data_IF_155147368193
#
_entry.id   IF_155147368193
#
_cell.length_a   1.000
_cell.length_b   1.000
_cell.length_c   1.000
_cell.angle_alpha   90.00
_cell.angle_beta   90.00
_cell.angle_gamma   90.00
#
_symmetry.space_group_name_H-M   'P 1'
#
loop_
_entity.id
_entity.type
_entity.pdbx_description
1 polymer ?
#
# COMPACT_ATOMS: atom_id res chain seq x y z
N UNK A 1 -4.64 -19.68 3.85
CA UNK A 1 -2.82 -18.78 4.11
C UNK A 1 -2.90 -19.60 5.59
N UNK A 2 -1.26 -19.95 5.57
CA UNK A 2 -0.83 -20.61 7.01
C UNK A 2 -0.38 -19.35 7.58
N UNK A 3 -0.17 -20.06 9.28
CA UNK A 3 -0.36 -18.73 10.32
C UNK A 3 0.88 -18.58 10.31
N UNK A 4 2.09 -18.89 9.62
CA UNK A 4 3.41 -18.51 9.56
C UNK A 4 3.12 -17.31 8.56
N UNK A 5 3.09 -17.44 7.19
CA UNK A 5 2.08 -16.42 6.11
C UNK A 5 1.63 -15.50 6.76
N UNK A 6 0.88 -15.35 7.48
CA UNK A 6 -0.35 -14.48 8.07
C UNK A 6 0.64 -13.09 9.26
N UNK A 7 1.18 -14.11 10.03
CA UNK A 7 2.44 -13.48 10.91
C UNK A 7 3.55 -12.37 9.89
N UNK A 8 3.94 -13.22 8.92
CA UNK A 8 5.02 -12.43 7.94
C UNK A 8 4.30 -11.70 7.12
N UNK A 9 3.18 -11.43 7.03
CA UNK A 9 2.52 -10.17 6.30
C UNK A 9 2.41 -9.03 7.16
N UNK A 10 1.76 -9.69 8.32
CA UNK A 10 1.27 -8.41 9.34
C UNK A 10 2.90 -7.72 9.47
N UNK A 11 4.04 -8.33 9.99
CA UNK A 11 5.00 -8.47 10.85
C UNK A 11 5.91 -7.24 9.64
N UNK A 12 5.82 -7.55 8.14
CA UNK A 12 6.14 -6.43 7.27
C UNK A 12 5.58 -4.57 7.43
N UNK A 13 4.09 -4.98 7.36
CA UNK A 13 3.46 -3.94 7.19
C UNK A 13 3.41 -3.48 9.38
N UNK A 14 3.63 -3.98 10.35
CA UNK A 14 3.53 -3.38 11.61
C UNK A 14 4.03 -2.53 12.02
N UNK A 15 5.76 -2.15 11.72
CA UNK A 15 6.33 -1.11 11.65
C UNK A 15 5.49 0.48 11.42
N UNK A 16 5.12 0.82 10.40
CA UNK A 16 4.47 1.61 9.68
C UNK A 16 2.71 1.37 10.32
N UNK A 17 2.27 0.54 10.80
CA UNK A 17 0.84 0.78 11.23
C UNK A 17 1.34 1.23 12.81
N UNK A 18 2.75 0.54 13.66
CA UNK A 18 2.64 1.27 14.86
C UNK A 18 2.99 2.94 15.21
N UNK A 19 3.67 2.94 13.83
CA UNK A 19 4.51 4.34 14.23
C UNK A 19 2.92 5.36 14.01
N UNK A 20 1.92 5.10 13.04
CA UNK A 20 0.83 5.91 12.61
C UNK A 20 0.01 5.50 14.29
N UNK A 21 -0.68 5.19 14.53
CA UNK A 21 -1.28 4.45 15.31
C UNK A 21 -0.90 4.33 16.68
N UNK A 22 0.25 4.86 16.86
CA UNK A 22 0.82 4.94 18.48
C UNK A 22 0.48 3.27 19.37
N UNK A 23 0.73 2.55 18.39
CA UNK A 23 0.80 1.43 19.13
C UNK A 23 1.93 1.13 20.12
N UNK A 24 1.57 0.20 20.97
CA UNK A 24 2.36 -0.25 22.30
C UNK A 24 3.40 -1.59 22.30
N UNK A 25 2.67 -2.39 21.38
CA UNK A 25 3.52 -4.02 21.30
C UNK A 25 4.81 -3.34 20.42
N UNK A 26 5.67 -4.39 20.81
CA UNK A 26 6.52 -4.47 19.75
C UNK A 26 6.96 -5.38 18.73
N UNK A 27 7.25 -5.35 17.67
CA UNK A 27 7.33 -6.34 16.64
C UNK A 27 7.34 -7.86 16.75
N UNK A 28 8.39 -8.06 18.01
CA UNK A 28 8.74 -9.29 18.62
C UNK A 28 7.65 -9.79 19.46
N UNK A 29 6.49 -9.31 19.79
CA UNK A 29 5.50 -9.67 20.45
C UNK A 29 4.45 -9.62 19.71
N UNK A 30 3.96 -9.62 18.09
CA UNK A 30 3.46 -9.99 17.47
C UNK A 30 2.55 -11.60 17.39
N UNK A 31 4.06 -12.46 17.75
CA UNK A 31 3.31 -13.50 17.75
C UNK A 31 2.07 -14.24 18.95
N UNK A 32 2.29 -13.11 19.87
CA UNK A 32 1.42 -13.83 21.82
C UNK A 32 0.16 -12.67 21.33
N UNK A 33 0.46 -11.65 20.24
CA UNK A 33 -1.09 -10.59 20.05
C UNK A 33 -1.37 -11.51 19.26
N UNK A 34 -1.68 -11.76 17.96
CA UNK A 34 -2.18 -12.49 16.84
C UNK A 34 -2.63 -13.69 17.10
N UNK A 35 -2.31 -14.30 18.27
CA UNK A 35 -2.76 -16.06 18.70
C UNK A 35 -4.17 -15.67 19.16
N UNK A 36 -4.43 -15.05 20.26
CA UNK A 36 -5.43 -15.13 20.88
C UNK A 36 -6.30 -14.39 19.53
N UNK A 37 -5.92 -13.26 18.85
CA UNK A 37 -7.45 -13.01 18.43
C UNK A 37 -7.80 -13.95 17.00
N UNK A 38 -6.51 -14.97 16.59
CA UNK A 38 -6.92 -15.74 15.06
C UNK A 38 -7.92 -16.47 15.88
N UNK A 39 -7.53 -17.20 17.04
CA UNK A 39 -8.14 -18.02 18.14
C UNK A 39 -9.97 -17.26 18.72
N UNK A 40 -10.00 -16.11 18.62
CA UNK A 40 -11.08 -15.99 18.46
C UNK A 40 -11.76 -15.80 17.40
N UNK A 41 -10.98 -15.15 16.64
CA UNK A 41 -11.94 -15.28 15.63
C UNK A 41 -12.16 -16.48 14.80
N UNK A 42 -11.53 -17.67 14.80
CA UNK A 42 -11.98 -19.28 14.62
C UNK A 42 -12.89 -19.20 15.71
N UNK A 43 -13.04 -19.01 16.73
CA UNK A 43 -14.35 -19.38 17.98
C UNK A 43 -15.47 -19.14 17.79
N UNK A 44 -15.70 -17.60 16.86
CA UNK A 44 -16.82 -17.07 16.34
C UNK A 44 -17.21 -17.15 15.02
N UNK A 45 -16.35 -18.31 14.40
CA UNK A 45 -16.40 -18.85 13.00
C UNK A 45 -16.41 -17.59 12.13
N UNK A 46 -15.65 -16.94 11.86
CA UNK A 46 -15.65 -15.91 11.08
C UNK A 46 -14.67 -16.42 10.10
N UNK A 47 -13.47 -17.09 10.66
CA UNK A 47 -12.32 -17.84 9.99
C UNK A 47 -12.32 -19.30 10.39
N UNK A 48 -12.13 -20.30 9.22
CA UNK A 48 -12.30 -21.92 9.45
C UNK A 48 -10.63 -22.20 10.03
N UNK A 49 -10.29 -22.73 10.46
CA UNK A 49 -9.07 -24.10 10.61
C UNK A 49 -8.64 -25.42 10.08
N UNK A 50 -8.15 -25.39 9.12
CA UNK A 50 -7.94 -26.49 8.20
C UNK A 50 -6.85 -27.40 8.34
N UNK A 51 -5.96 -26.47 9.40
CA UNK A 51 -4.61 -27.36 9.67
C UNK A 51 -3.61 -26.67 9.35
N UNK A 52 -3.42 -26.53 7.60
CA UNK A 52 -2.21 -25.92 7.42
C UNK A 52 -2.43 -24.69 7.17
N UNK A 53 -3.92 -24.27 6.73
CA UNK A 53 -4.57 -23.20 6.27
C UNK A 53 -5.46 -22.21 7.12
N UNK A 54 -5.59 -21.22 7.30
CA UNK A 54 -6.79 -20.46 7.64
C UNK A 54 -7.81 -19.96 6.64
N UNK A 55 -8.80 -20.22 6.55
CA UNK A 55 -9.50 -19.97 5.42
C UNK A 55 -10.68 -19.25 5.98
N UNK A 56 -11.38 -18.02 5.07
CA UNK A 56 -12.52 -16.98 5.62
C UNK A 56 -13.98 -18.02 5.83
N UNK A 57 -14.54 -17.83 6.50
CA UNK A 57 -15.81 -18.24 6.36
C UNK A 57 -16.42 -17.62 5.84
N UNK A 58 -17.82 -18.25 4.21
CA UNK A 58 -18.22 -17.26 3.49
C UNK A 58 -19.40 -16.72 4.27
N UNK A 59 -19.97 -17.81 4.61
CA UNK A 59 -21.38 -17.59 5.59
C UNK A 59 -21.39 -16.31 6.78
N UNK A 60 -19.74 -15.66 7.09
CA UNK A 60 -19.42 -15.07 8.27
C UNK A 60 -18.51 -13.99 7.69
N UNK A 61 -19.34 -13.68 6.46
CA UNK A 61 -17.71 -12.52 5.60
C UNK A 61 -18.28 -10.93 6.28
N UNK A 62 -19.66 -10.76 6.66
CA UNK A 62 -20.19 -9.06 6.86
C UNK A 62 -19.27 -8.84 7.92
N UNK A 63 -18.94 -9.46 9.36
CA UNK A 63 -18.12 -8.59 10.47
C UNK A 63 -16.91 -8.65 9.69
N UNK A 64 -16.53 -9.68 9.01
CA UNK A 64 -15.03 -9.41 8.42
C UNK A 64 -14.26 -8.36 7.62
N UNK A 65 -15.57 -7.91 6.87
CA UNK A 65 -15.78 -6.87 5.81
C UNK A 65 -15.58 -5.67 6.95
N UNK A 66 -16.56 -5.72 7.63
CA UNK A 66 -16.72 -4.14 8.76
C UNK A 66 -15.01 -4.26 9.40
N UNK A 67 -14.90 -5.19 10.05
CA UNK A 67 -13.14 -5.45 11.07
C UNK A 67 -12.12 -4.61 9.86
N UNK A 68 -12.08 -5.27 8.14
CA UNK A 68 -11.40 -4.72 7.61
C UNK A 68 -11.54 -3.32 7.56
N UNK A 69 -12.74 -2.59 7.46
CA UNK A 69 -13.02 -1.54 7.12
C UNK A 69 -12.01 -0.17 7.79
N UNK A 70 -11.58 -0.66 8.56
CA UNK A 70 -11.06 1.03 9.40
C UNK A 70 -9.68 0.69 9.13
N UNK A 71 -9.08 -0.53 8.09
CA UNK A 71 -7.73 0.04 7.92
C UNK A 71 -7.01 0.05 6.55
N UNK A 72 -8.74 -0.24 5.41
CA UNK A 72 -8.68 -0.47 4.13
C UNK A 72 -7.98 1.40 3.69
N UNK A 73 -7.88 2.13 4.26
CA UNK A 73 -7.42 3.69 3.69
C UNK A 73 -5.99 3.77 4.16
N UNK A 74 -5.50 3.21 5.00
CA UNK A 74 -4.42 2.96 5.50
C UNK A 74 -3.44 2.22 4.49
N UNK A 75 -4.06 0.49 4.49
CA UNK A 75 -2.92 -0.48 3.87
C UNK A 75 -3.08 0.35 1.92
N UNK A 76 -4.42 0.84 1.72
CA UNK A 76 -4.20 2.13 0.17
C UNK A 76 -2.79 2.93 0.36
N UNK A 77 -2.89 3.76 0.83
CA UNK A 77 -1.73 4.91 1.59
C UNK A 77 -0.46 4.15 1.64
N UNK A 78 -0.48 3.01 2.40
CA UNK A 78 1.03 1.90 2.17
C UNK A 78 0.73 1.48 0.67
N UNK A 79 0.30 0.84 0.14
CA UNK A 79 -0.07 0.66 -1.16
C UNK A 79 0.81 1.73 -2.86
N UNK A 80 0.12 3.10 -2.30
CA UNK A 80 0.34 4.33 -3.48
C UNK A 80 2.19 4.37 -2.95
N UNK A 81 2.69 4.67 -1.66
CA UNK A 81 3.36 5.21 -1.29
C UNK A 81 4.79 3.66 -1.92
N UNK A 82 4.49 2.57 -1.90
CA UNK A 82 5.50 1.33 -2.12
C UNK A 82 5.21 1.61 -3.62
N UNK A 83 4.29 1.53 -4.42
CA UNK A 83 3.98 1.18 -5.66
C UNK A 83 4.98 2.84 -6.08
N UNK A 84 5.29 4.40 -5.98
CA UNK A 84 6.27 5.13 -6.30
C UNK A 84 7.42 4.95 -6.01
N UNK A 85 7.42 4.62 -4.75
CA UNK A 85 8.81 4.09 -4.61
C UNK A 85 9.38 3.12 -5.49
N UNK A 86 8.82 2.46 -5.87
CA UNK A 86 9.21 0.58 -6.40
C UNK A 86 9.74 1.51 -7.76
N UNK A 87 8.37 2.34 -8.76
CA UNK A 87 8.85 2.73 -9.65
C UNK A 87 9.95 3.73 -9.68
N UNK A 88 10.07 4.78 -8.96
CA UNK A 88 11.16 5.71 -8.73
C UNK A 88 12.14 5.42 -7.49
N UNK A 89 12.89 4.60 -7.83
CA UNK A 89 13.95 4.32 -6.60
C UNK A 89 14.49 5.57 -6.19
N UNK A 90 15.22 6.38 -6.61
CA UNK A 90 15.97 7.54 -6.27
C UNK A 90 14.67 8.87 -6.05
N UNK A 91 13.86 8.77 -5.74
CA UNK A 91 12.81 9.78 -5.12
C UNK A 91 12.93 10.06 -3.85
N UNK A 92 13.45 11.50 -4.43
CA UNK A 92 13.02 12.43 -3.00
C UNK A 92 12.17 12.35 -1.75
N UNK A 93 12.62 12.58 -0.70
CA UNK A 93 11.30 12.58 0.50
C UNK A 93 10.02 13.65 -0.03
N UNK A 94 10.41 14.82 -0.01
CA UNK A 94 9.62 15.90 -0.52
C UNK A 94 8.65 15.12 -1.45
N UNK A 95 9.67 15.11 -2.97
CA UNK A 95 8.39 14.26 -3.72
C UNK A 95 7.78 13.45 -3.63
N UNK A 96 8.59 12.38 -3.28
CA UNK A 96 7.21 11.14 -2.41
C UNK A 96 6.02 11.18 -1.77
N UNK A 97 6.16 12.21 -0.63
CA UNK A 97 5.26 12.56 0.23
C UNK A 97 3.92 13.96 -0.79
N UNK A 98 4.64 14.67 -1.79
CA UNK A 98 4.27 15.24 -2.65
C UNK A 98 3.06 14.20 -3.85
N UNK A 99 4.04 13.23 -4.29
CA UNK A 99 3.07 12.56 -5.40
C UNK A 99 2.30 11.20 -4.81
N UNK A 100 2.14 10.61 -3.28
CA UNK A 100 1.69 10.04 -2.90
C UNK A 100 0.32 10.54 -2.37
N UNK A 101 0.72 11.54 -1.47
CA UNK A 101 -0.92 12.83 -1.68
C UNK A 101 -1.70 12.94 -2.79
N UNK A 102 -0.64 13.42 -3.69
CA UNK A 102 -1.91 13.62 -5.26
C UNK A 102 -2.12 12.61 -5.67
N UNK A 103 -1.84 11.03 -6.13
CA UNK A 103 -2.17 9.61 -5.94
C UNK A 103 -3.44 9.82 -4.85
N UNK A 104 -3.47 10.00 -3.47
CA UNK A 104 -4.53 9.68 -2.74
C UNK A 104 -5.52 10.50 -2.81
N UNK A 105 -5.29 12.07 -2.99
CA UNK A 105 -6.89 12.74 -2.95
C UNK A 105 -7.22 12.32 -4.81
N UNK A 106 -6.18 11.88 -6.06
CA UNK A 106 -7.44 11.51 -6.90
C UNK A 106 -7.94 10.20 -6.57
N UNK A 107 -7.44 9.23 -5.65
CA UNK A 107 -7.99 7.95 -5.58
C UNK A 107 -9.41 8.40 -4.55
N UNK A 108 -9.48 9.46 -3.66
CA UNK A 108 -10.36 9.98 -2.94
C UNK A 108 -11.56 10.66 -3.51
N UNK A 109 -11.17 11.44 -4.47
CA UNK A 109 -12.17 11.88 -6.07
C UNK A 109 -12.59 10.31 -7.12
N UNK A 110 -12.63 9.59 -7.00
CA UNK A 110 -12.53 8.81 -8.15
C UNK A 110 -13.29 8.02 -7.53
N UNK A 111 -13.08 7.15 -6.21
CA UNK A 111 -13.70 6.12 -5.58
C UNK A 111 -14.38 6.87 -4.33
N UNK A 112 -14.47 8.14 -4.17
CA UNK A 112 -15.79 8.41 -2.88
C UNK A 112 -15.17 8.21 -1.52
N UNK A 113 -13.77 8.20 -0.88
CA UNK A 113 -13.20 8.33 -0.43
C UNK A 113 -13.23 9.60 0.36
N UNK A 114 -14.55 9.37 1.87
CA UNK A 114 -14.32 10.83 2.53
C UNK A 114 -13.69 10.56 3.70
N UNK A 115 -12.37 10.58 3.43
CA UNK A 115 -11.15 10.42 5.03
C UNK A 115 -10.41 11.76 5.15
N UNK A 116 -10.47 12.52 5.83
CA UNK A 116 -9.52 13.63 5.37
C UNK A 116 -8.19 13.26 6.05
N UNK A 117 -8.15 12.12 6.35
CA UNK A 117 -6.72 12.05 7.01
C UNK A 117 -6.37 11.33 5.40
N UNK A 118 -6.97 10.90 4.72
CA UNK A 118 -6.19 9.62 3.56
C UNK A 118 -5.09 10.35 2.54
N UNK A 119 -5.15 11.63 2.81
CA UNK A 119 -4.14 12.66 2.16
C UNK A 119 -3.58 13.91 2.46
N UNK A 120 -3.58 13.44 3.98
CA UNK A 120 -2.66 14.28 4.80
C UNK A 120 -1.12 14.19 5.23
N UNK A 121 -0.95 15.82 5.30
CA UNK A 121 0.53 15.19 5.17
C UNK A 121 1.42 14.97 6.11
N UNK A 122 1.03 14.93 7.24
CA UNK A 122 1.46 14.23 8.83
C UNK A 122 1.66 12.83 8.46
N UNK A 123 0.57 12.32 8.29
CA UNK A 123 0.14 10.98 7.84
C UNK A 123 1.28 10.42 6.98
N UNK A 124 1.31 11.04 5.43
CA UNK A 124 2.95 10.41 4.82
C UNK A 124 3.89 10.87 5.26
N UNK A 125 4.48 11.93 6.14
CA UNK A 125 5.38 12.20 6.03
C UNK A 125 5.80 11.05 7.34
N UNK A 126 5.10 10.21 8.60
CA UNK A 126 5.31 9.50 9.42
C UNK A 126 5.49 8.02 8.48
N UNK A 127 4.54 7.50 7.81
CA UNK A 127 4.97 6.61 6.69
C UNK A 127 6.29 6.80 6.29
N UNK A 128 6.82 8.08 5.26
CA UNK A 128 8.02 7.97 4.49
C UNK A 128 9.45 8.02 5.91
N UNK A 129 8.92 8.65 6.76
CA UNK A 129 10.04 8.68 7.80
C UNK A 129 10.59 6.92 8.54
N UNK A 130 9.30 6.26 8.75
CA UNK A 130 9.25 4.74 9.33
C UNK A 130 10.00 3.90 7.92
N UNK A 131 9.57 4.04 6.88
CA UNK A 131 10.04 3.04 5.53
C UNK A 131 11.58 3.52 5.55
N UNK A 132 12.38 4.44 6.01
CA UNK A 132 13.76 4.79 6.66
C UNK A 132 14.14 4.22 7.47
N UNK A 133 13.87 4.12 8.78
CA UNK A 133 14.16 3.61 10.14
C UNK A 133 13.89 1.43 9.53
N UNK A 134 12.64 1.43 8.91
CA UNK A 134 12.90 -0.21 8.73
C UNK A 134 14.10 -0.58 7.41
N UNK A 135 14.27 0.49 6.80
CA UNK A 135 15.47 0.14 5.76
C UNK A 135 15.22 0.10 4.23
N UNK A 136 14.00 0.19 4.37
CA UNK A 136 13.50 0.61 2.71
C UNK A 136 13.68 1.40 2.07
N UNK A 137 14.36 2.54 2.32
CA UNK A 137 15.36 3.88 1.89
C UNK A 137 16.52 3.15 2.50
N UNK A 138 17.74 3.47 1.80
CA UNK A 138 18.62 3.16 2.04
C UNK A 138 19.97 4.51 2.52
N UNK A 139 21.07 4.11 3.26
CA UNK A 139 21.73 5.74 3.72
C UNK A 139 21.68 6.39 2.84
N UNK A 140 21.96 6.78 1.19
CA UNK A 140 22.16 7.37 0.18
C UNK A 140 20.59 8.37 -0.24
N UNK A 141 19.50 7.93 0.62
CA UNK A 141 18.42 7.89 -0.20
C UNK A 141 17.26 7.28 -0.97
N UNK A 142 17.92 6.32 -1.50
CA UNK A 142 17.70 5.73 -2.85
C UNK A 142 16.74 4.41 -1.91
N UNK A 143 15.33 3.84 -2.51
CA UNK A 143 14.73 2.76 -1.98
C UNK A 143 15.47 1.49 -2.47
N UNK A 144 15.19 0.65 -1.41
CA UNK A 144 15.27 -1.14 -2.26
C UNK A 144 14.70 -1.64 -2.33
N UNK A 145 14.64 -1.32 -3.94
CA UNK A 145 13.55 -2.24 -4.90
C UNK A 145 12.81 -3.25 -4.53
N UNK A 146 13.31 -4.12 -4.37
CA UNK A 146 12.99 -5.98 -4.04
C UNK A 146 12.50 -5.53 -2.60
N UNK A 147 12.22 -4.96 -1.77
CA UNK A 147 11.49 -4.71 -0.46
C UNK A 147 10.57 -4.34 -0.48
N UNK A 148 10.65 -3.06 -1.59
CA UNK A 148 9.63 -2.26 -1.84
C UNK A 148 8.52 -2.58 -2.61
N UNK A 149 8.74 -3.61 -3.61
CA UNK A 149 8.12 -4.22 -4.66
C UNK A 149 7.26 -5.69 -3.95
N UNK A 150 8.34 -6.14 -3.04
CA UNK A 150 7.25 -7.42 -2.36
C UNK A 150 6.14 -6.55 -1.28
N UNK A 151 6.58 -5.51 -0.28
CA UNK A 151 5.14 -5.33 -0.11
C UNK A 151 4.34 -4.65 -0.85
N UNK A 152 4.63 -4.36 -1.64
CA UNK A 152 3.27 -3.61 -2.70
C UNK A 152 2.41 -4.77 -3.34
N UNK A 153 3.39 -5.61 -3.52
CA UNK A 153 3.06 -7.46 -4.21
C UNK A 153 1.84 -7.33 -2.74
N UNK A 154 2.25 -7.73 -2.14
CA UNK A 154 1.47 -8.13 -0.67
C UNK A 154 0.30 -7.47 -0.68
N UNK A 155 0.85 -5.38 -0.69
CA UNK A 155 -0.47 -4.91 -0.54
C UNK A 155 -1.34 -4.47 -1.30
N UNK A 156 -1.26 -5.19 -2.88
CA UNK A 156 -2.26 -5.07 -3.49
C UNK A 156 -2.76 -6.17 -3.89
N UNK A 157 -2.71 -7.13 -3.34
CA UNK A 157 -3.98 -8.38 -2.68
C UNK A 157 -4.67 -7.76 -2.15
N UNK A 158 -4.60 -6.85 -0.99
CA UNK A 158 -5.28 -6.33 0.11
C UNK A 158 -6.34 -5.46 -0.27
N UNK A 159 -5.53 -4.98 -1.68
CA UNK A 159 -7.15 -3.07 -2.40
C UNK A 159 -7.77 -3.85 -3.46
N UNK A 160 -9.24 -3.35 -3.72
CA UNK A 160 -9.86 -4.16 -4.95
C UNK A 160 -9.08 -3.50 -6.16
N UNK A 161 -9.40 -4.56 -7.02
CA UNK A 161 -8.44 -3.98 -8.70
C UNK A 161 -9.03 -2.62 -9.14
N UNK A 162 -9.76 -2.16 -8.78
CA UNK A 162 -9.97 -0.63 -9.42
C UNK A 162 -9.24 0.47 -8.83
N UNK A 163 -8.98 0.11 -7.06
CA UNK A 163 -8.02 0.77 -6.62
C UNK A 163 -6.73 0.88 -7.19
N UNK A 164 -5.98 -0.41 -7.25
CA UNK A 164 -5.08 -1.19 -7.68
C UNK A 164 -4.66 -0.48 -9.30
N UNK A 165 -5.57 -0.66 -10.33
CA UNK A 165 -5.73 0.03 -11.74
C UNK A 165 -5.35 1.62 -11.71
N UNK A 166 -5.81 2.24 -10.57
CA UNK A 166 -5.56 3.77 -10.42
C UNK A 166 -4.24 4.09 -10.04
N UNK A 167 -3.65 2.85 -9.34
CA UNK A 167 -2.08 3.27 -8.43
C UNK A 167 -1.11 3.05 -9.71
N UNK A 168 -1.71 1.58 -10.15
CA UNK A 168 -0.89 1.76 -11.71
C UNK A 168 -0.54 2.37 -13.16
N UNK A 169 -1.96 3.08 -13.05
CA UNK A 169 -2.02 3.63 -14.28
C UNK A 169 -1.04 5.17 -14.60
N UNK A 170 -0.73 5.55 -13.38
CA UNK A 170 -0.15 6.85 -13.02
C UNK A 170 1.59 6.19 -12.47
N UNK A 171 2.02 5.45 -12.34
CA UNK A 171 2.98 5.02 -12.10
C UNK A 171 3.50 4.52 -13.49
N UNK A 172 3.09 4.32 -14.09
CA UNK A 172 3.56 3.82 -15.79
C UNK A 172 4.47 5.76 -16.22
N UNK A 173 5.08 5.79 -16.76
CA UNK A 173 5.84 7.04 -17.32
C UNK A 173 4.81 7.22 -18.45
N UNK A 174 3.86 8.50 -18.69
CA UNK A 174 3.10 8.97 -19.59
C UNK A 174 4.15 8.42 -20.90
N UNK A 175 3.16 7.04 -22.15
CA UNK A 175 3.81 7.29 -23.43
C UNK A 175 3.48 8.29 -24.16
N UNK A 176 4.81 8.88 -24.60
CA UNK A 176 5.39 9.42 -25.29
C UNK A 176 3.83 10.16 -26.56
N UNK A 177 3.30 10.92 -26.22
CA UNK A 177 2.82 11.73 -26.79
C UNK A 177 3.12 12.01 -28.21
N UNK A 178 3.51 11.15 -29.40
CA UNK A 178 4.11 11.22 -30.25
C UNK A 178 2.82 11.72 -31.12
N UNK A 179 2.95 13.43 -31.25
CA UNK A 179 2.52 14.09 -32.05
C UNK A 179 2.70 14.10 -33.51
N UNK A 180 1.94 13.71 -34.67
CA UNK A 180 2.41 13.73 -35.78
C UNK A 180 3.21 15.04 -36.15
N UNK A 181 4.18 14.99 -36.79
CA UNK A 181 5.16 15.78 -37.63
C UNK A 181 3.95 16.47 -38.97
N UNK A 182 3.63 18.09 -38.44
CA UNK A 182 3.10 18.23 -39.61
C UNK A 182 4.01 18.46 -40.99
N UNK A 183 3.61 17.77 -42.24
CA UNK A 183 5.04 18.18 -43.39
C UNK A 183 5.05 19.70 -43.60
N UNK A 184 5.63 20.47 -42.90
CA UNK A 184 5.64 21.91 -44.10
C UNK A 184 6.12 21.54 -45.16
N UNK A 185 5.10 21.28 -46.55
CA UNK A 185 5.58 21.58 -47.93
C UNK A 185 6.21 22.81 -48.11
N UNK A 186 7.18 23.44 -48.34
CA UNK A 186 8.28 24.42 -48.86
C UNK A 186 8.52 23.90 -50.00
N UNK A 187 8.34 24.00 -50.85
CA UNK A 187 8.91 23.94 -52.08
C UNK A 187 8.83 24.81 -53.10
N UNK A 188 9.56 26.24 -52.89
CA UNK A 188 9.86 27.20 -53.88
C UNK A 188 10.49 26.59 -55.27
N UNK A 189 10.69 26.94 -56.33
CA UNK A 189 11.28 27.20 -57.49
C UNK A 189 11.41 26.02 -58.64
N UNK A 190 10.86 26.19 -59.49
CA UNK A 190 11.56 26.40 -60.67
C UNK A 190 9.97 27.32 -61.78
#
# INVERSE_FOLDING_TARGET
MSRAELLRQIGLIYPMLKAELFLHNDKEQLPEVLRPLIEEMIRQQLICDKGEDLVLNPARIRPLQLLAAGVRETLQRYAITMSILSANPSINRGALEKESRIMAQRLSVLHGINAPEFFDKAVFSTLVATLREEGYINDVGDAVREHTLEVYSMLSDLITPEIKLTIESVSMPAETDVQPETAATEEKAE
#
